data_IF_318916294984
#
_entry.id   IF_318916294984
#
_cell.length_a   1.000
_cell.length_b   1.000
_cell.length_c   1.000
_cell.angle_alpha   90.00
_cell.angle_beta   90.00
_cell.angle_gamma   90.00
#
_symmetry.space_group_name_H-M   'P 1'
#
loop_
_entity.id
_entity.type
_entity.pdbx_description
1 polymer ?
#
# COMPACT_ATOMS: atom_id res chain seq x y z
N UNK A 1 -53.48 -24.40 -50.88
CA UNK A 1 -53.66 -23.43 -49.32
C UNK A 1 -52.87 -23.76 -48.14
N UNK A 2 -52.72 -25.33 -48.23
CA UNK A 2 -52.47 -26.02 -47.20
C UNK A 2 -51.05 -26.39 -46.62
N UNK A 3 -50.26 -26.37 -47.96
CA UNK A 3 -48.82 -27.34 -47.75
C UNK A 3 -47.89 -25.68 -47.17
N UNK A 4 -48.55 -24.01 -47.61
CA UNK A 4 -47.88 -22.97 -47.34
C UNK A 4 -47.36 -22.60 -45.65
N UNK A 5 -48.52 -22.68 -45.10
CA UNK A 5 -48.89 -22.55 -43.99
C UNK A 5 -47.72 -23.84 -42.86
N UNK A 6 -47.45 -24.86 -43.45
CA UNK A 6 -46.82 -25.90 -43.05
C UNK A 6 -45.10 -25.52 -42.78
N UNK A 7 -44.56 -24.91 -44.01
CA UNK A 7 -43.10 -24.52 -43.89
C UNK A 7 -42.95 -22.94 -43.57
N UNK A 8 -43.83 -22.20 -43.32
CA UNK A 8 -43.80 -21.05 -42.42
C UNK A 8 -43.96 -21.62 -40.66
N UNK A 9 -44.52 -22.04 -40.65
CA UNK A 9 -44.44 -22.96 -39.43
C UNK A 9 -43.06 -23.71 -38.87
N UNK A 10 -42.57 -24.22 -39.55
CA UNK A 10 -41.01 -25.01 -39.36
C UNK A 10 -40.01 -24.02 -39.82
N UNK A 11 -39.84 -22.97 -40.79
CA UNK A 11 -38.94 -21.71 -40.53
C UNK A 11 -39.01 -21.03 -39.24
N UNK A 12 -40.12 -21.03 -38.81
CA UNK A 12 -40.20 -20.34 -37.58
C UNK A 12 -39.89 -20.53 -36.05
N UNK A 13 -39.66 -22.09 -36.36
CA UNK A 13 -39.10 -23.17 -35.09
C UNK A 13 -37.62 -23.00 -35.04
N UNK A 14 -37.10 -22.81 -36.47
CA UNK A 14 -35.87 -22.90 -37.07
C UNK A 14 -34.86 -21.91 -36.65
N UNK A 15 -36.05 -20.88 -36.90
CA UNK A 15 -35.17 -19.34 -36.28
C UNK A 15 -35.52 -19.48 -34.58
N UNK A 16 -36.29 -19.72 -34.48
CA UNK A 16 -36.18 -19.87 -32.87
C UNK A 16 -35.31 -20.81 -32.42
N UNK A 17 -34.23 -21.83 -32.89
CA UNK A 17 -33.63 -22.68 -32.18
C UNK A 17 -32.25 -21.95 -32.25
N UNK A 18 -32.08 -20.80 -33.96
CA UNK A 18 -30.68 -20.14 -34.24
C UNK A 18 -30.78 -19.12 -33.21
N UNK A 19 -31.90 -18.44 -32.39
CA UNK A 19 -31.74 -17.17 -31.58
C UNK A 19 -30.98 -17.56 -30.44
N UNK A 20 -30.98 -18.99 -30.02
CA UNK A 20 -31.04 -19.28 -28.53
C UNK A 20 -29.26 -20.04 -28.24
N UNK A 21 -28.42 -20.06 -29.56
CA UNK A 21 -27.16 -20.00 -29.84
C UNK A 21 -26.60 -18.61 -29.51
N UNK A 22 -27.27 -17.37 -29.13
CA UNK A 22 -26.38 -16.32 -28.29
C UNK A 22 -25.51 -16.71 -26.87
N UNK A 23 -24.24 -17.22 -27.21
CA UNK A 23 -23.93 -17.72 -26.23
C UNK A 23 -23.63 -16.45 -24.98
N UNK A 24 -24.22 -16.63 -23.78
CA UNK A 24 -23.67 -15.96 -22.77
C UNK A 24 -22.29 -16.05 -23.04
N UNK A 25 -21.53 -15.33 -23.45
CA UNK A 25 -20.37 -15.10 -23.47
C UNK A 25 -20.20 -14.37 -21.72
N UNK A 26 -20.46 -14.93 -20.97
CA UNK A 26 -20.58 -14.71 -19.08
C UNK A 26 -19.12 -13.82 -19.64
N UNK A 27 -19.34 -12.58 -19.80
CA UNK A 27 -18.30 -11.28 -19.12
C UNK A 27 -18.02 -12.18 -17.53
N UNK A 28 -16.90 -12.52 -17.46
CA UNK A 28 -16.44 -12.58 -15.69
C UNK A 28 -16.09 -11.59 -15.95
N UNK A 29 -17.13 -11.02 -14.57
CA UNK A 29 -17.12 -10.04 -13.87
C UNK A 29 -15.67 -9.93 -13.14
N UNK A 30 -15.08 -9.25 -14.06
CA UNK A 30 -13.63 -8.92 -13.10
C UNK A 30 -13.70 -8.27 -11.96
N UNK A 31 -13.28 -8.87 -10.64
CA UNK A 31 -13.25 -8.47 -9.49
C UNK A 31 -13.18 -6.57 -9.91
N UNK A 32 -13.54 -5.66 -8.83
CA UNK A 32 -13.33 -4.41 -8.98
C UNK A 32 -11.94 -4.35 -8.22
N UNK A 33 -10.92 -3.56 -8.66
CA UNK A 33 -9.47 -3.46 -8.68
C UNK A 33 -10.03 -2.80 -6.86
N UNK A 34 -9.31 -3.33 -5.71
CA UNK A 34 -9.50 -2.72 -4.74
C UNK A 34 -8.67 -4.10 -3.58
N UNK A 35 -8.76 -3.17 -2.12
CA UNK A 35 -8.56 -4.03 -0.75
C UNK A 35 -10.00 -4.35 -0.34
N UNK A 36 -10.10 -5.86 -0.35
CA UNK A 36 -11.33 -5.72 0.72
C UNK A 36 -11.81 -5.31 2.51
N UNK A 37 -12.47 -5.67 2.82
CA UNK A 37 -12.39 -5.58 4.54
C UNK A 37 -11.91 -6.02 4.99
N UNK A 38 -11.18 -6.03 6.37
CA UNK A 38 -10.85 -6.98 7.32
C UNK A 38 -11.53 -8.49 7.32
N UNK A 39 -11.05 -9.25 6.84
CA UNK A 39 -11.21 -10.86 7.01
C UNK A 39 -11.24 -11.25 8.47
N UNK A 40 -12.36 -11.58 8.89
CA UNK A 40 -11.75 -12.77 10.23
C UNK A 40 -11.45 -13.75 10.11
N UNK A 41 -10.51 -14.45 11.55
CA UNK A 41 -9.88 -15.33 11.69
C UNK A 41 -10.59 -16.31 11.91
N UNK A 42 -10.43 -17.68 11.16
CA UNK A 42 -11.11 -18.85 11.75
C UNK A 42 -12.32 -18.92 10.76
N UNK A 43 -12.78 -17.71 9.75
CA UNK A 43 -13.57 -17.94 9.05
C UNK A 43 -13.24 -17.79 7.50
N UNK A 44 -13.82 -19.50 7.05
CA UNK A 44 -13.45 -19.67 5.61
C UNK A 44 -13.93 -18.59 4.57
N UNK A 45 -13.21 -17.85 3.32
CA UNK A 45 -13.88 -16.97 2.45
C UNK A 45 -13.30 -17.82 1.29
N UNK A 46 -14.17 -17.39 0.06
CA UNK A 46 -14.07 -17.45 -1.49
C UNK A 46 -13.15 -16.91 -2.30
N UNK A 47 -12.01 -17.25 -2.53
CA UNK A 47 -11.73 -15.53 -3.72
C UNK A 47 -11.12 -16.78 -4.70
N UNK A 48 -10.71 -16.77 -5.85
CA UNK A 48 -9.32 -16.87 -7.04
C UNK A 48 -8.51 -16.38 -7.07
N UNK A 49 -7.62 -17.35 -5.94
CA UNK A 49 -6.62 -16.22 -5.51
C UNK A 49 -5.43 -16.61 -6.76
N UNK A 50 -5.07 -17.45 -7.57
CA UNK A 50 -3.96 -17.43 -8.39
C UNK A 50 -4.44 -17.07 -9.88
N UNK A 51 -5.77 -16.15 -10.12
CA UNK A 51 -6.72 -16.04 -11.29
C UNK A 51 -6.51 -17.19 -11.98
N UNK A 52 -6.92 -18.32 -12.12
CA UNK A 52 -7.37 -19.33 -12.81
C UNK A 52 -8.93 -19.74 -13.32
N UNK A 53 -9.35 -18.31 -12.46
CA UNK A 53 -10.92 -18.12 -12.76
C UNK A 53 -11.72 -19.52 -11.89
N UNK A 54 -10.94 -20.55 -11.46
CA UNK A 54 -11.66 -21.13 -9.90
C UNK A 54 -10.92 -20.53 -8.56
N UNK A 55 -12.51 -20.66 -7.85
CA UNK A 55 -12.07 -19.88 -6.55
C UNK A 55 -11.49 -21.17 -5.56
N UNK A 56 -10.65 -20.09 -5.08
CA UNK A 56 -10.00 -21.66 -3.28
C UNK A 56 -10.84 -20.90 -1.98
N UNK A 57 -10.72 -21.50 -1.02
CA UNK A 57 -11.47 -21.68 0.59
C UNK A 57 -9.81 -21.21 0.96
N UNK A 58 -10.10 -19.98 1.23
CA UNK A 58 -9.02 -19.10 2.69
C UNK A 58 -9.14 -19.13 3.76
N UNK A 59 -8.65 -19.86 4.66
CA UNK A 59 -9.09 -19.79 5.83
C UNK A 59 -7.79 -19.17 6.62
N UNK A 60 -7.65 -17.91 7.68
CA UNK A 60 -6.34 -17.48 8.64
C UNK A 60 -7.01 -18.64 10.11
N UNK A 61 -6.38 -19.96 10.38
CA UNK A 61 -6.43 -19.80 11.41
C UNK A 61 -5.51 -19.68 12.09
N UNK A 62 -6.17 -18.75 13.50
CA UNK A 62 -5.42 -18.26 15.06
C UNK A 62 -5.33 -18.96 15.79
N UNK A 63 -3.85 -18.89 16.57
CA UNK A 63 -3.92 -19.63 18.24
C UNK A 63 -3.30 -18.67 18.76
N UNK A 64 -3.71 -17.89 20.15
CA UNK A 64 -2.74 -17.32 21.22
C UNK A 64 -2.52 -18.13 22.25
N UNK A 65 -1.10 -18.06 22.84
CA UNK A 65 -0.62 -18.51 24.14
C UNK A 65 -0.23 -17.33 24.38
N UNK A 66 -0.29 -17.08 25.86
CA UNK A 66 -0.03 -15.93 26.41
C UNK A 66 -0.43 -14.46 25.31
N UNK A 67 0.82 -13.82 25.59
CA UNK A 67 1.46 -12.95 24.75
C UNK A 67 1.12 -13.13 23.49
N UNK A 68 1.56 -14.64 22.73
CA UNK A 68 1.98 -14.82 21.10
C UNK A 68 0.72 -15.20 20.82
N UNK A 69 0.45 -14.70 19.25
CA UNK A 69 -0.53 -15.17 18.43
C UNK A 69 0.53 -15.78 17.49
N UNK A 70 0.07 -17.08 17.00
CA UNK A 70 0.33 -18.06 15.36
C UNK A 70 -0.72 -17.97 14.98
N UNK A 71 -0.52 -17.26 13.60
CA UNK A 71 -1.45 -17.85 12.31
C UNK A 71 -1.00 -18.25 11.62
N UNK A 72 -1.89 -19.51 10.79
CA UNK A 72 -1.75 -20.70 9.70
C UNK A 72 -2.60 -20.08 8.66
N UNK A 73 -1.97 -20.25 7.42
CA UNK A 73 -3.07 -20.20 6.48
C UNK A 73 -3.71 -21.49 5.81
N UNK A 74 -4.30 -21.59 5.44
CA UNK A 74 -5.10 -22.67 4.59
C UNK A 74 -5.70 -22.60 3.29
N UNK A 75 -5.74 -23.08 2.36
CA UNK A 75 -6.13 -23.04 1.35
C UNK A 75 -6.50 -24.66 0.84
N UNK A 76 -7.77 -24.58 0.52
CA UNK A 76 -8.66 -26.01 0.21
C UNK A 76 -8.12 -26.81 0.95
N UNK A 77 -8.13 -26.35 2.18
CA UNK A 77 -8.26 -27.52 3.74
C UNK A 77 -6.44 -27.80 3.89
N UNK A 78 -5.42 -27.31 2.79
CA UNK A 78 -4.05 -27.73 2.63
C UNK A 78 -3.55 -26.51 3.70
N UNK A 79 -2.49 -26.49 4.67
CA UNK A 79 -1.41 -25.35 5.09
C UNK A 79 -0.38 -25.27 3.63
N UNK A 80 -0.54 -23.67 4.22
CA UNK A 80 0.28 -22.85 2.63
C UNK A 80 1.32 -22.08 3.05
N UNK A 81 0.68 -21.23 4.33
CA UNK A 81 1.80 -20.67 4.74
C UNK A 81 1.55 -20.44 6.61
N UNK A 82 2.90 -20.05 7.49
CA UNK A 82 2.55 -20.00 8.75
C UNK A 82 3.24 -18.18 8.69
N UNK A 83 2.34 -17.55 9.32
CA UNK A 83 2.45 -15.99 9.40
C UNK A 83 4.14 -16.42 10.66
N UNK A 84 5.24 -15.22 10.80
CA UNK A 84 6.05 -15.69 12.23
C UNK A 84 5.36 -15.47 13.63
N UNK A 85 5.67 -16.31 14.46
CA UNK A 85 5.49 -16.27 15.38
C UNK A 85 6.08 -14.95 16.51
N UNK A 86 5.35 -14.12 16.83
CA UNK A 86 5.76 -12.74 16.99
C UNK A 86 4.73 -12.31 18.44
N UNK A 87 5.31 -11.45 19.35
CA UNK A 87 4.51 -11.06 20.51
C UNK A 87 3.77 -10.09 19.99
N UNK A 88 2.15 -10.41 19.80
CA UNK A 88 1.54 -9.56 19.26
C UNK A 88 -0.15 -10.03 20.32
N UNK A 89 -0.72 -8.81 19.57
CA UNK A 89 -2.38 -9.00 20.02
C UNK A 89 -3.25 -9.52 19.07
N UNK A 90 -2.88 -8.97 17.90
CA UNK A 90 -4.07 -9.80 16.63
C UNK A 90 -3.04 -9.81 16.00
N UNK A 91 -3.75 -10.73 14.99
CA UNK A 91 -3.61 -11.13 13.46
C UNK A 91 -4.35 -10.54 12.65
N UNK A 92 -4.14 -10.15 11.40
CA UNK A 92 -5.31 -10.38 10.23
C UNK A 92 -5.10 -10.41 8.86
N UNK A 93 -6.04 -10.32 8.22
CA UNK A 93 -5.93 -10.24 6.64
C UNK A 93 -7.08 -9.66 5.94
N UNK A 94 -5.98 -9.14 4.67
CA UNK A 94 -7.26 -8.62 3.51
C UNK A 94 -7.03 -9.18 2.33
N UNK A 95 -7.55 -8.89 1.30
CA UNK A 95 -7.28 -9.71 -0.30
C UNK A 95 -7.23 -7.94 -1.47
N UNK A 96 -6.31 -8.04 -1.26
CA UNK A 96 -5.71 -6.93 -2.47
C UNK A 96 -6.47 -7.37 -4.14
N UNK A 97 -6.39 -6.90 -4.83
CA UNK A 97 -6.85 -7.45 -6.25
C UNK A 97 -6.53 -6.16 -6.94
N UNK A 98 -5.89 -6.17 -8.02
CA UNK A 98 -5.23 -5.33 -8.62
C UNK A 98 -6.21 -5.44 -10.18
N UNK A 99 -6.43 -4.46 -10.82
CA UNK A 99 -6.95 -3.65 -12.50
C UNK A 99 -6.95 -4.75 -13.23
N UNK A 100 -5.43 -5.41 -13.44
CA UNK A 100 -5.26 -6.86 -14.18
C UNK A 100 -6.18 -8.15 -13.59
N UNK A 101 -6.32 -8.18 -12.42
CA UNK A 101 -7.27 -9.46 -11.74
C UNK A 101 -6.23 -10.11 -11.01
N UNK A 102 -5.11 -9.78 -10.77
CA UNK A 102 -3.79 -10.84 -9.82
C UNK A 102 -4.30 -9.59 -8.48
N UNK A 103 -4.45 -11.04 -7.50
CA UNK A 103 -4.43 -10.95 -6.40
C UNK A 103 -3.54 -11.34 -4.92
N UNK A 104 -3.17 -10.77 -4.38
CA UNK A 104 -2.44 -11.05 -3.19
C UNK A 104 -3.19 -10.60 -2.10
N UNK A 105 -2.68 -11.63 -0.50
CA UNK A 105 -3.06 -11.48 0.46
C UNK A 105 -2.08 -10.62 1.23
N UNK A 106 -2.71 -9.20 2.33
CA UNK A 106 -2.05 -8.52 3.12
C UNK A 106 -2.36 -8.91 4.29
N UNK A 107 -1.50 -9.57 5.17
CA UNK A 107 -1.25 -10.71 6.42
C UNK A 107 -0.46 -9.80 7.32
N UNK A 108 -0.96 -9.43 8.96
CA UNK A 108 -0.32 -8.69 9.50
C UNK A 108 -0.45 -9.53 10.85
N UNK A 109 0.35 -9.18 11.93
CA UNK A 109 0.54 -9.29 13.15
C UNK A 109 0.84 -7.85 13.64
N UNK A 110 0.16 -7.31 14.89
CA UNK A 110 0.63 -6.19 15.57
C UNK A 110 0.46 -6.52 17.17
N UNK A 111 1.29 -5.66 18.23
CA UNK A 111 1.70 -5.75 19.20
C UNK A 111 1.39 -4.57 20.03
N UNK A 112 1.27 -4.13 21.13
CA UNK A 112 1.41 -3.06 21.72
C UNK A 112 2.96 -2.20 21.45
N UNK A 113 3.74 -3.12 20.78
CA UNK A 113 4.76 -1.92 20.63
C UNK A 113 5.55 -2.42 19.08
N UNK A 114 4.97 -1.25 18.38
CA UNK A 114 5.26 -0.70 17.16
C UNK A 114 6.33 -1.38 16.03
N UNK A 115 7.31 -1.80 17.22
CA UNK A 115 8.79 -2.52 16.50
C UNK A 115 8.55 -4.10 16.61
N UNK A 116 7.38 -4.52 16.80
CA UNK A 116 7.67 -5.95 16.92
C UNK A 116 6.31 -6.51 15.79
N UNK A 117 5.33 -5.75 15.32
CA UNK A 117 4.92 -6.02 13.71
C UNK A 117 5.58 -6.66 12.84
N UNK A 118 4.57 -7.20 12.20
CA UNK A 118 5.27 -8.17 11.18
C UNK A 118 4.07 -7.94 9.64
N UNK A 119 4.27 -7.01 8.70
CA UNK A 119 3.23 -7.38 7.54
C UNK A 119 3.99 -7.48 6.78
N UNK A 120 3.26 -8.01 5.51
CA UNK A 120 3.58 -8.93 5.11
C UNK A 120 2.39 -8.89 3.70
N UNK A 121 2.57 -8.88 2.36
CA UNK A 121 2.13 -9.30 1.00
C UNK A 121 2.27 -10.85 0.59
N UNK A 122 1.82 -11.25 0.46
CA UNK A 122 1.87 -12.83 -0.24
C UNK A 122 0.79 -13.37 -1.00
N UNK A 123 1.50 -13.55 -2.39
CA UNK A 123 0.78 -14.44 -3.16
C UNK A 123 0.73 -16.06 -3.08
N UNK A 124 -1.15 -16.20 -3.56
CA UNK A 124 -1.06 -17.77 -3.42
C UNK A 124 -0.65 -17.80 -4.97
N UNK A 125 -0.22 -19.36 -5.62
CA UNK A 125 -0.09 -19.64 -7.13
C UNK A 125 0.56 -21.08 -6.79
N UNK A 126 -0.51 -21.65 -7.16
CA UNK A 126 0.05 -23.60 -7.59
C UNK A 126 0.10 -24.39 -6.75
N UNK A 127 -0.87 -23.92 -5.52
CA UNK A 127 -0.48 -24.85 -4.58
C UNK A 127 0.07 -24.00 -3.24
N UNK A 128 0.95 -23.32 -3.90
CA UNK A 128 1.69 -22.50 -2.29
C UNK A 128 1.86 -21.24 -2.39
N UNK A 129 1.91 -20.66 -1.06
CA UNK A 129 2.02 -19.43 -0.53
C UNK A 129 3.47 -18.72 -0.43
N UNK A 130 3.44 -17.49 -0.82
CA UNK A 130 5.08 -16.84 -1.09
C UNK A 130 4.75 -15.53 -0.03
N UNK A 131 6.08 -14.96 0.25
CA UNK A 131 6.27 -13.81 0.45
C UNK A 131 6.38 -13.07 -0.44
N UNK A 132 6.06 -12.11 -1.22
CA UNK A 132 6.43 -11.48 -2.14
C UNK A 132 7.13 -9.78 -1.35
N UNK A 133 6.65 -8.84 -0.35
CA UNK A 133 7.21 -8.45 0.29
C UNK A 133 7.25 -8.21 1.82
N UNK A 134 7.79 -8.02 2.43
CA UNK A 134 7.98 -7.50 3.88
C UNK A 134 7.80 -6.02 3.87
N UNK A 135 6.49 -5.70 4.19
CA UNK A 135 6.22 -4.00 4.22
C UNK A 135 7.43 -3.29 4.86
N UNK A 136 7.11 -3.59 6.39
CA UNK A 136 8.59 -3.32 7.15
C UNK A 136 10.05 -3.16 6.85
N UNK A 137 10.68 -3.80 5.66
CA UNK A 137 11.88 -3.62 5.27
C UNK A 137 11.87 -2.87 4.10
N UNK A 138 10.62 -2.43 3.28
CA UNK A 138 10.82 -1.13 2.64
C UNK A 138 11.31 0.03 2.96
N UNK A 139 10.84 0.67 3.98
CA UNK A 139 10.86 1.21 5.17
C UNK A 139 12.30 1.52 5.90
N UNK A 140 13.01 0.57 5.93
CA UNK A 140 14.00 0.73 6.98
C UNK A 140 15.05 1.77 6.03
N UNK A 141 14.82 1.77 5.05
CA UNK A 141 16.24 2.46 3.76
C UNK A 141 16.19 4.02 4.26
N UNK A 142 16.18 4.59 4.72
CA UNK A 142 15.56 6.28 5.07
C UNK A 142 16.46 6.86 5.85
N UNK A 143 17.40 7.47 5.20
CA UNK A 143 18.24 8.12 6.62
C UNK A 143 17.34 9.01 6.75
N UNK A 144 17.42 9.29 8.06
CA UNK A 144 16.56 10.51 9.16
C UNK A 144 15.32 9.66 9.34
N UNK A 145 14.93 8.51 9.10
CA UNK A 145 13.71 8.25 9.53
C UNK A 145 13.71 7.34 10.98
N UNK A 146 13.58 8.32 12.06
CA UNK A 146 13.90 7.05 13.38
C UNK A 146 12.68 6.28 14.14
N UNK A 147 12.02 6.17 13.06
CA UNK A 147 10.49 5.83 13.57
C UNK A 147 9.69 5.53 12.06
N UNK A 148 8.74 4.15 12.26
CA UNK A 148 8.03 4.11 11.75
C UNK A 148 6.91 3.24 12.18
N UNK A 149 5.41 4.02 12.21
CA UNK A 149 4.47 3.42 12.65
C UNK A 149 3.50 3.14 11.54
N UNK A 150 2.51 2.05 11.66
CA UNK A 150 1.61 1.40 10.36
C UNK A 150 0.29 2.06 11.05
N UNK A 151 -0.72 2.35 10.28
CA UNK A 151 -1.92 2.39 10.04
C UNK A 151 -2.37 0.91 9.24
N UNK A 152 -2.91 -0.06 9.75
CA UNK A 152 -3.32 -1.50 9.39
C UNK A 152 -4.29 -1.48 8.40
N UNK A 153 -5.46 -0.80 9.10
CA UNK A 153 -6.85 -0.56 8.86
C UNK A 153 -6.87 0.53 7.53
N UNK A 154 -5.88 1.17 7.38
CA UNK A 154 -6.11 2.32 6.10
C UNK A 154 -4.94 2.73 5.84
N UNK A 155 -3.65 1.39 5.61
CA UNK A 155 -2.28 1.76 5.31
C UNK A 155 -2.26 1.14 3.63
N UNK A 156 -3.19 0.46 3.04
CA UNK A 156 -3.09 -0.24 1.88
C UNK A 156 -3.98 0.23 0.87
N UNK A 157 -3.80 0.49 -0.26
CA UNK A 157 -5.12 1.17 -0.85
C UNK A 157 -4.48 0.63 -2.86
N UNK A 158 -5.34 0.59 -3.76
CA UNK A 158 -4.81 0.00 -4.98
C UNK A 158 -5.83 0.96 -5.74
N UNK A 159 -4.58 1.43 -6.85
CA UNK A 159 -4.79 2.15 -7.76
C UNK A 159 -4.28 1.95 -9.32
N UNK A 160 -5.29 1.29 -10.16
CA UNK A 160 -5.43 0.75 -11.03
C UNK A 160 -4.25 -0.70 -11.14
N UNK A 161 -3.08 -0.81 -11.59
CA UNK A 161 -2.35 -2.28 -11.55
C UNK A 161 -0.80 -1.70 -9.99
N UNK A 162 -1.08 -0.48 -9.01
CA UNK A 162 -0.43 0.00 -8.61
C UNK A 162 -1.11 -0.42 -7.20
N UNK A 163 0.00 -0.77 -5.63
CA UNK A 163 -0.43 -0.60 -4.53
C UNK A 163 0.02 0.65 -3.74
N UNK A 164 -0.71 1.26 -3.05
CA UNK A 164 -0.28 2.62 -2.19
C UNK A 164 -0.11 2.07 -0.89
N UNK A 165 0.87 2.13 -0.26
CA UNK A 165 1.80 1.97 0.86
C UNK A 165 1.64 3.37 1.55
N UNK A 166 0.86 3.58 2.78
CA UNK A 166 0.59 4.27 3.59
C UNK A 166 1.59 4.37 4.79
N UNK A 167 2.29 5.39 5.53
CA UNK A 167 2.91 5.05 6.76
C UNK A 167 2.99 6.23 6.94
N UNK A 168 3.70 6.42 8.95
CA UNK A 168 4.10 7.37 9.47
C UNK A 168 5.42 7.08 9.35
N UNK A 169 5.84 8.03 8.77
CA UNK A 169 7.81 7.77 9.52
C UNK A 169 8.25 9.41 10.05
N UNK A 170 8.72 9.22 11.49
CA UNK A 170 9.19 10.63 11.57
C UNK A 170 10.64 10.80 10.99
N UNK A 171 10.67 12.08 11.04
CA UNK A 171 12.21 12.31 9.94
C UNK A 171 12.77 13.61 10.75
N UNK A 172 14.01 14.31 11.25
CA UNK A 172 14.43 15.22 12.11
C UNK A 172 14.31 16.93 11.69
N UNK A 173 13.43 16.37 10.69
CA UNK A 173 12.86 17.97 9.92
C UNK A 173 11.66 18.52 9.76
N UNK A 174 10.72 17.72 10.30
CA UNK A 174 9.28 18.12 10.09
C UNK A 174 8.69 17.20 11.54
N UNK A 175 9.75 15.90 11.84
CA UNK A 175 8.76 15.36 12.52
C UNK A 175 8.24 14.46 12.30
N UNK A 176 7.01 13.92 12.71
CA UNK A 176 5.90 12.73 11.90
C UNK A 176 5.15 12.92 10.48
N UNK A 177 5.31 12.65 9.84
CA UNK A 177 4.76 12.70 8.21
C UNK A 177 4.04 11.32 7.45
N UNK A 178 3.02 11.95 7.19
CA UNK A 178 2.56 10.39 6.53
C UNK A 178 2.61 10.20 5.14
N UNK A 179 3.86 9.43 4.64
CA UNK A 179 4.22 8.81 3.39
C UNK A 179 2.69 8.25 2.85
N UNK A 180 2.18 8.47 1.76
CA UNK A 180 2.17 7.39 0.73
C UNK A 180 2.90 6.73 -0.87
N UNK A 181 3.18 5.91 -0.45
CA UNK A 181 4.10 5.28 -1.43
C UNK A 181 3.63 4.40 -3.02
N UNK A 182 3.60 4.23 -3.74
CA UNK A 182 2.94 3.47 -4.58
C UNK A 182 4.12 2.44 -5.65
N UNK A 183 4.00 1.07 -5.33
CA UNK A 183 4.48 0.14 -5.88
C UNK A 183 3.67 -0.85 -6.70
N UNK A 184 4.65 -1.22 -8.18
CA UNK A 184 4.10 -2.21 -8.70
C UNK A 184 4.40 -3.26 -8.75
N UNK A 185 3.97 -4.93 -9.24
CA UNK A 185 4.29 -5.98 -8.99
C UNK A 185 5.12 -6.12 -10.34
N UNK A 186 6.28 -6.49 -10.17
CA UNK A 186 7.17 -6.80 -11.13
C UNK A 186 8.37 -7.90 -11.12
N UNK A 187 8.43 -8.98 -11.98
CA UNK A 187 9.43 -10.14 -11.61
C UNK A 187 9.51 -10.71 -10.05
N UNK A 188 8.39 -11.02 -9.94
CA UNK A 188 7.96 -11.90 -8.42
C UNK A 188 7.80 -11.00 -7.61
N UNK A 189 8.12 -9.97 -7.26
CA UNK A 189 8.13 -8.63 -5.94
C UNK A 189 7.52 -7.64 -6.31
N UNK A 190 6.90 -6.68 -4.84
CA UNK A 190 6.68 -5.51 -5.18
C UNK A 190 8.07 -4.52 -5.42
N UNK A 191 8.01 -3.31 -6.64
CA UNK A 191 9.10 -2.05 -6.58
C UNK A 191 7.70 -1.27 -6.71
N UNK A 192 9.23 -0.06 -6.17
CA UNK A 192 8.37 1.12 -6.11
C UNK A 192 8.45 1.87 -7.23
N UNK A 193 7.25 2.37 -7.57
CA UNK A 193 7.10 3.43 -9.04
C UNK A 193 7.25 4.28 -9.60
N UNK A 194 8.25 4.93 -8.49
CA UNK A 194 8.71 6.17 -8.60
C UNK A 194 9.70 6.94 -7.44
N UNK A 195 10.25 7.78 -7.23
CA UNK A 195 11.15 8.71 -5.86
C UNK A 195 10.30 9.36 -5.36
N UNK A 196 9.50 10.26 -5.95
CA UNK A 196 8.88 11.18 -5.54
C UNK A 196 7.31 10.65 -4.84
N UNK A 197 6.62 11.49 -4.62
CA UNK A 197 5.50 11.20 -4.00
C UNK A 197 4.87 12.47 -2.85
N UNK A 198 3.32 12.07 -2.64
CA UNK A 198 3.01 13.32 -1.79
C UNK A 198 3.05 12.96 -0.83
N UNK A 199 2.73 13.70 0.71
CA UNK A 199 2.53 13.43 2.08
C UNK A 199 0.76 13.28 1.48
N UNK A 200 -0.01 12.55 2.50
CA UNK A 200 -1.11 12.27 2.69
C UNK A 200 -1.77 13.85 3.17
N UNK A 201 -1.68 14.31 4.16
CA UNK A 201 -1.62 15.75 4.03
C UNK A 201 -0.40 16.71 4.19
N UNK A 202 -1.07 17.86 3.59
CA UNK A 202 0.11 18.94 3.85
C UNK A 202 0.37 19.62 4.72
N UNK A 203 1.44 20.05 5.50
CA UNK A 203 1.82 20.87 6.37
C UNK A 203 2.72 21.90 5.94
N UNK A 204 1.84 22.84 7.27
CA UNK A 204 2.41 24.29 7.30
C UNK A 204 3.27 24.44 8.63
N UNK A 205 4.26 24.39 8.55
CA UNK A 205 5.41 24.92 8.81
C UNK A 205 6.17 26.38 8.97
N UNK A 206 6.37 26.81 10.10
CA UNK A 206 6.72 28.52 10.73
C UNK A 206 8.21 28.16 10.67
N UNK A 207 9.51 28.98 10.13
CA UNK A 207 10.32 28.79 10.05
C UNK A 207 11.36 29.29 11.58
N UNK A 208 12.05 28.50 12.05
CA UNK A 208 12.56 28.92 13.02
C UNK A 208 14.41 29.40 12.97
N UNK A 209 15.13 28.94 11.70
CA UNK A 209 15.85 29.28 11.43
C UNK A 209 16.16 29.21 9.94
N UNK A 210 16.81 30.29 9.40
CA UNK A 210 17.09 30.59 7.68
C UNK A 210 17.62 29.22 7.59
N UNK A 211 17.13 29.09 5.92
CA UNK A 211 17.73 28.03 5.47
C UNK A 211 17.62 28.29 4.07
N UNK A 212 18.39 27.63 3.11
CA UNK A 212 18.04 27.32 1.19
C UNK A 212 17.57 26.17 0.89
N UNK A 213 16.76 26.33 0.56
CA UNK A 213 16.31 25.47 -1.06
C UNK A 213 17.28 25.24 -2.35
N UNK A 214 17.30 24.09 -3.02
CA UNK A 214 17.60 23.91 -4.26
C UNK A 214 16.72 23.68 -5.39
N UNK A 215 17.55 23.79 -6.49
CA UNK A 215 16.16 24.00 -7.85
C UNK A 215 16.01 22.46 -8.01
N UNK A 216 16.69 21.01 -7.86
CA UNK A 216 16.06 19.74 -7.59
C UNK A 216 16.73 19.22 -6.20
N UNK A 217 16.12 17.90 -6.45
CA UNK A 217 16.58 16.90 -5.21
C UNK A 217 18.12 16.57 -5.50
N UNK A 218 18.90 16.95 -4.11
CA UNK A 218 20.26 16.61 -4.36
C UNK A 218 20.99 17.68 -5.48
N UNK A 219 20.48 18.82 -5.82
CA UNK A 219 21.34 19.85 -6.56
C UNK A 219 21.94 20.65 -6.05
N UNK A 220 23.69 21.35 -6.32
CA UNK A 220 23.75 22.76 -5.47
C UNK A 220 23.38 23.79 -6.11
N UNK A 221 22.61 23.89 -7.00
CA UNK A 221 21.65 25.03 -7.63
C UNK A 221 20.44 25.61 -6.88
N UNK A 222 20.77 26.57 -5.94
CA UNK A 222 20.05 27.53 -5.48
C UNK A 222 18.66 27.77 -5.74
N UNK A 223 16.83 27.21 -5.24
CA UNK A 223 16.22 28.04 -5.71
C UNK A 223 15.92 29.42 -5.27
N UNK A 224 15.89 29.63 -3.85
CA UNK A 224 15.91 30.36 -2.65
C UNK A 224 16.25 30.68 -1.59
N UNK A 225 16.58 31.12 -0.76
CA UNK A 225 16.35 31.29 0.44
C UNK A 225 15.38 31.50 1.56
N UNK A 226 14.44 30.43 2.06
CA UNK A 226 13.22 30.60 3.44
C UNK A 226 14.27 31.81 4.38
N UNK A 227 13.51 32.52 5.32
CA UNK A 227 13.85 32.93 6.06
C UNK A 227 13.29 33.02 7.41
N UNK A 228 13.91 33.31 8.66
CA UNK A 228 12.85 32.93 9.62
C UNK A 228 12.12 33.51 9.85
N UNK A 229 10.86 32.98 10.71
CA UNK A 229 9.05 32.99 11.09
C UNK A 229 8.64 33.14 9.97
N UNK A 230 9.22 32.72 8.34
CA UNK A 230 7.97 32.80 7.24
C UNK A 230 7.62 31.39 7.66
N UNK A 231 6.34 31.82 6.45
CA UNK A 231 5.60 30.12 7.10
C UNK A 231 5.75 29.65 5.55
N UNK A 232 5.78 28.04 5.54
CA UNK A 232 5.85 27.34 4.39
C UNK A 232 5.48 26.33 4.51
N UNK A 233 5.07 25.39 3.55
CA UNK A 233 4.10 24.30 3.38
C UNK A 233 4.81 23.26 2.79
N UNK A 234 5.39 21.76 3.39
CA UNK A 234 5.73 20.67 2.98
C UNK A 234 4.46 19.50 2.87
N UNK A 235 4.69 19.53 1.07
CA UNK A 235 3.23 18.31 0.86
C UNK A 235 4.45 17.59 0.10
N UNK A 236 5.52 17.19 -0.70
CA UNK A 236 5.53 16.25 -1.37
C UNK A 236 7.32 16.27 -0.77
N UNK A 237 7.61 14.87 -0.99
CA UNK A 237 8.66 14.00 -0.87
C UNK A 237 9.84 13.30 -2.06
N UNK A 238 11.05 13.12 -2.09
CA UNK A 238 11.77 12.57 -3.05
C UNK A 238 12.52 11.53 -2.32
N UNK A 239 12.71 10.48 -2.49
CA UNK A 239 13.39 9.42 -1.73
C UNK A 239 14.41 9.30 -2.94
N UNK A 240 15.79 9.15 -2.63
CA UNK A 240 16.79 8.14 -3.74
C UNK A 240 17.81 7.85 -2.84
N UNK A 241 18.43 6.81 -3.31
CA UNK A 241 19.31 6.07 -2.20
C UNK A 241 19.65 6.38 -1.00
N UNK A 242 18.62 6.31 -0.43
CA UNK A 242 17.84 6.33 1.29
C UNK A 242 18.38 7.60 1.46
N UNK A 243 18.36 9.03 0.65
CA UNK A 243 18.26 9.98 1.23
C UNK A 243 16.59 11.05 1.12
N UNK A 244 16.52 11.43 1.86
CA UNK A 244 14.67 12.10 1.97
C UNK A 244 15.41 13.38 1.87
N UNK A 245 14.14 13.90 0.87
CA UNK A 245 14.35 15.48 0.54
C UNK A 245 12.90 16.09 0.35
N UNK A 246 12.55 17.02 1.28
CA UNK A 246 11.44 17.40 1.29
C UNK A 246 11.12 18.72 0.37
N UNK A 247 9.68 18.56 -0.24
CA UNK A 247 9.67 19.91 -1.54
C UNK A 247 9.22 21.08 -0.06
N UNK A 248 9.49 22.07 -0.30
CA UNK A 248 9.56 23.25 0.58
C UNK A 248 8.70 24.18 -0.63
N UNK A 249 7.13 25.32 -0.21
CA UNK A 249 6.40 25.76 -1.38
C UNK A 249 5.96 26.95 -0.07
N UNK A 250 6.10 28.02 -1.08
CA UNK A 250 6.12 29.64 0.03
C UNK A 250 4.25 29.85 -0.77
N UNK A 251 3.73 30.60 0.09
CA UNK A 251 2.66 31.01 -0.13
C UNK A 251 2.64 31.84 -1.52
N UNK A 252 3.36 32.47 -1.95
CA UNK A 252 3.09 32.80 -3.40
C UNK A 252 3.05 31.78 -4.76
N UNK A 253 3.82 30.43 -4.29
CA UNK A 253 3.54 29.64 -5.12
C UNK A 253 5.11 28.88 -5.41
N UNK A 254 6.06 29.55 -5.39
CA UNK A 254 7.30 29.09 -5.32
C UNK A 254 7.88 27.80 -4.93
N UNK A 255 8.80 27.03 -5.14
CA UNK A 255 9.37 25.90 -4.92
C UNK A 255 10.58 25.86 -4.95
N UNK A 256 10.71 24.90 -3.80
CA UNK A 256 12.70 24.54 -3.90
C UNK A 256 12.52 23.02 -3.03
N UNK A 257 13.38 22.13 -2.76
CA UNK A 257 13.63 21.34 -2.29
C UNK A 257 15.14 21.59 -1.27
N UNK A 258 14.95 20.44 0.04
CA UNK A 258 15.20 20.28 0.99
C UNK A 258 16.06 19.11 1.35
N UNK A 259 17.24 19.29 1.89
CA UNK A 259 17.31 17.60 2.22
C UNK A 259 16.79 17.94 3.87
N UNK A 260 16.72 16.78 3.61
CA UNK A 260 15.62 15.63 5.64
C UNK A 260 17.43 16.01 6.07
N UNK A 261 16.89 16.31 7.76
CA UNK A 261 18.63 16.18 8.15
C UNK A 261 18.21 14.90 8.54
N UNK A 262 20.19 14.48 8.86
CA UNK A 262 20.89 13.23 9.37
C UNK A 262 20.84 13.05 10.85
N UNK A 263 20.86 11.77 11.55
CA UNK A 263 20.53 12.18 13.10
C UNK A 263 21.60 12.76 13.78
N UNK A 264 22.84 13.15 12.73
CA UNK A 264 23.87 13.67 13.28
C UNK A 264 23.21 15.09 13.54
N UNK A 265 22.46 15.93 12.79
CA UNK A 265 22.06 17.28 12.62
C UNK A 265 20.52 17.26 13.27
N UNK A 266 20.08 16.40 14.13
CA UNK A 266 18.52 16.58 15.16
C UNK A 266 19.19 17.15 15.97
N UNK A 267 17.94 18.30 16.38
CA UNK A 267 17.75 18.55 17.49
C UNK A 267 17.40 17.94 18.77
N UNK A 268 17.26 18.46 19.60
CA UNK A 268 16.99 18.08 21.06
C UNK A 268 15.21 17.80 21.21
N UNK A 269 14.69 16.84 20.75
CA UNK A 269 13.25 16.54 20.79
C UNK A 269 12.25 17.92 19.70
N UNK A 270 12.73 18.93 19.08
CA UNK A 270 12.30 19.66 17.88
C UNK A 270 13.02 19.58 16.80
N UNK A 271 11.94 20.12 15.89
CA UNK A 271 13.04 20.60 14.50
C UNK A 271 14.30 21.47 14.73
N UNK A 272 15.42 21.28 13.88
CA UNK A 272 16.54 22.54 13.73
C UNK A 272 15.76 23.32 13.07
N UNK A 273 14.76 23.42 12.30
CA UNK A 273 14.32 24.73 11.56
C UNK A 273 12.84 25.00 11.34
N UNK A 274 12.01 24.20 12.02
CA UNK A 274 10.76 24.49 12.04
C UNK A 274 10.32 24.64 13.77
N UNK A 275 9.33 25.82 14.02
CA UNK A 275 8.78 26.17 15.55
C UNK A 275 8.16 24.82 15.59
N UNK A 276 7.64 24.34 14.43
CA UNK A 276 6.15 23.52 15.34
C UNK A 276 6.37 21.82 14.29
N UNK A 277 8.40 21.67 14.16
CA UNK A 277 8.79 20.35 13.81
C UNK A 277 8.76 19.74 14.96
N UNK A 278 7.93 18.62 15.60
CA UNK A 278 8.22 17.59 16.77
C UNK A 278 8.21 16.56 16.58
N UNK A 279 9.18 15.83 17.51
CA UNK A 279 9.49 14.20 17.92
C UNK A 279 8.95 13.87 18.96
N UNK A 280 7.92 12.78 18.62
CA UNK A 280 7.80 12.11 19.61
C UNK A 280 9.07 11.67 20.44
N UNK A 281 9.07 12.02 21.93
CA UNK A 281 10.88 11.27 22.72
C UNK A 281 10.07 9.87 23.19
#
# INVERSE_FOLDING_TARGET
MKRIKKISCMIMFLLVILGTAVGFSGKTVQAAAGVSGNLRNNKVYKYDLDGNRKTERIVLKTRRSGYNISGVFYVNGKKVYSLPKTDCDYAGYRIITLANGKRFIYAWTEGPNPGISSHRILQYHKGKMKTVCILTNLMKNYQGASYVSWYPNSGITVSGNSIKVRFVSMNWTTGAMEYVIPYKYKNGTLVRSGYSGYFSQSRTFKVSKQFSTYKKPGSRSRAFVVRKRENVIIDKYYIKKGKLYLQVRRSNGQTGWLNAYTDKQRGRGRSPIFYNGYYAN
#
